data_IF_319585689279
#
_entry.id   IF_319585689279
#
_cell.length_a   1.000
_cell.length_b   1.000
_cell.length_c   1.000
_cell.angle_alpha   90.00
_cell.angle_beta   90.00
_cell.angle_gamma   90.00
#
_symmetry.space_group_name_H-M   'P 1'
#
loop_
_entity.id
_entity.type
_entity.pdbx_description
1 polymer ?
#
# COMPACT_ATOMS: atom_id res chain seq x y z
N UNK A 1 0.03 8.79 -3.79
CA UNK A 1 1.21 9.56 -3.47
C UNK A 1 2.26 8.69 -2.71
N UNK A 2 3.18 8.92 -2.69
CA UNK A 2 4.63 8.24 -1.94
C UNK A 2 3.84 9.06 -0.56
N UNK A 3 4.28 10.35 -0.49
CA UNK A 3 4.25 10.99 0.88
C UNK A 3 2.59 10.58 1.62
N UNK A 4 1.37 10.38 0.81
CA UNK A 4 0.47 10.10 1.75
C UNK A 4 0.50 8.92 2.18
N UNK A 5 1.15 7.58 1.64
CA UNK A 5 1.09 6.60 2.14
C UNK A 5 1.76 6.28 3.26
N UNK A 6 3.16 7.39 3.13
CA UNK A 6 4.17 7.31 4.40
C UNK A 6 3.38 7.84 5.48
N UNK A 7 2.53 8.79 5.00
CA UNK A 7 1.77 9.42 6.40
C UNK A 7 0.82 8.87 6.83
N UNK A 8 -0.30 8.08 6.02
CA UNK A 8 -0.73 6.79 6.49
C UNK A 8 -0.34 6.25 7.54
N UNK A 9 0.56 5.37 6.99
CA UNK A 9 1.68 4.08 7.59
C UNK A 9 1.89 4.61 8.89
N UNK A 10 2.46 5.71 9.27
CA UNK A 10 2.63 6.17 10.01
C UNK A 10 1.40 6.73 11.41
N UNK A 11 0.11 6.58 11.25
CA UNK A 11 -1.01 6.70 11.72
C UNK A 11 -1.43 5.23 12.08
N UNK A 12 -1.13 4.42 11.03
CA UNK A 12 -1.91 3.29 11.45
C UNK A 12 -1.44 2.25 13.04
N UNK A 13 -2.63 2.22 13.39
CA UNK A 13 -2.31 1.43 14.42
C UNK A 13 -1.75 -0.03 14.23
N UNK A 14 -0.88 -0.53 15.31
CA UNK A 14 -0.45 -2.22 15.27
C UNK A 14 -1.84 -3.34 14.93
N UNK A 15 -1.56 -4.32 13.90
CA UNK A 15 -2.86 -5.02 13.52
C UNK A 15 -3.41 -4.01 12.40
N UNK A 16 -3.69 -2.94 12.76
CA UNK A 16 -4.10 -2.09 11.27
C UNK A 16 -3.96 -2.39 9.69
N UNK A 17 -4.61 -1.93 8.70
CA UNK A 17 -4.65 -2.48 7.76
C UNK A 17 -4.67 -1.44 6.45
N UNK A 18 -3.94 -0.78 5.90
CA UNK A 18 -4.11 -0.01 4.60
C UNK A 18 -4.14 -1.03 3.72
N UNK A 19 -5.05 -0.38 2.47
CA UNK A 19 -5.33 -0.87 0.77
C UNK A 19 -5.11 -0.12 -0.03
N UNK A 20 -4.49 -0.25 -1.06
CA UNK A 20 -4.15 0.89 -2.18
C UNK A 20 -4.65 0.14 -3.52
N UNK A 21 -5.02 0.89 -4.28
CA UNK A 21 -5.00 0.48 -5.75
C UNK A 21 -4.39 1.07 -6.33
N UNK A 22 -3.19 0.39 -7.23
CA UNK A 22 -2.24 1.29 -7.98
C UNK A 22 -2.56 0.76 -9.84
N UNK A 23 -2.67 2.21 -10.46
CA UNK A 23 -3.21 2.07 -11.82
C UNK A 23 -1.99 2.45 -12.48
N UNK A 24 -1.64 2.24 -13.82
CA UNK A 24 -0.53 1.74 -14.43
C UNK A 24 -1.39 2.39 -16.02
N UNK A 25 -2.71 3.26 -16.05
CA UNK A 25 -3.30 3.18 -17.33
C UNK A 25 -2.95 4.55 -18.14
N UNK A 26 -1.45 5.01 -17.69
CA UNK A 26 -0.85 6.36 -17.96
C UNK A 26 0.91 6.38 -17.64
N UNK A 27 1.26 6.78 -18.97
CA UNK A 27 2.71 6.97 -18.38
C UNK A 27 3.60 7.41 -17.21
N UNK A 28 2.34 8.58 -16.53
CA UNK A 28 2.36 9.48 -14.98
C UNK A 28 2.12 8.42 -13.69
N UNK A 29 1.26 7.44 -14.65
CA UNK A 29 0.91 6.23 -13.55
C UNK A 29 1.28 5.30 -13.34
N UNK A 30 2.25 4.58 -14.66
CA UNK A 30 2.69 3.73 -14.69
C UNK A 30 4.30 4.25 -13.35
N UNK A 31 4.62 5.52 -14.00
CA UNK A 31 5.86 5.42 -12.98
C UNK A 31 5.89 5.80 -11.68
N UNK A 32 4.95 6.68 -11.16
CA UNK A 32 4.03 6.36 -10.02
C UNK A 32 3.99 4.75 -9.11
N UNK A 33 3.37 3.92 -9.99
CA UNK A 33 3.13 2.90 -9.46
C UNK A 33 4.64 1.90 -9.54
N UNK A 34 6.03 2.21 -10.19
CA UNK A 34 6.98 2.01 -9.90
C UNK A 34 7.29 2.36 -8.78
N UNK A 35 7.46 3.48 -8.58
CA UNK A 35 8.11 4.00 -7.35
C UNK A 35 7.61 3.79 -6.23
N UNK A 36 5.96 3.49 -5.87
CA UNK A 36 5.47 3.16 -5.04
C UNK A 36 6.01 1.70 -4.60
N UNK A 37 5.61 1.21 -5.63
CA UNK A 37 6.41 -0.47 -5.61
C UNK A 37 7.80 -0.92 -4.93
N UNK A 38 8.27 0.06 -5.24
CA UNK A 38 9.94 0.17 -4.71
C UNK A 38 10.13 0.38 -3.42
N UNK A 39 9.07 1.56 -3.27
CA UNK A 39 8.92 2.29 -1.92
C UNK A 39 8.36 0.74 -0.76
N UNK A 40 7.93 0.40 -1.08
CA UNK A 40 6.95 -0.40 -0.44
C UNK A 40 7.91 -1.89 -0.46
N UNK A 41 8.19 -2.43 -0.92
CA UNK A 41 9.78 -3.58 -1.00
C UNK A 41 10.97 -3.23 -0.22
N UNK A 42 11.41 -1.66 0.47
CA UNK A 42 12.22 -1.60 0.82
C UNK A 42 11.23 -1.20 2.17
N UNK A 43 10.46 -1.32 2.79
CA UNK A 43 9.93 -1.24 4.35
C UNK A 43 10.01 -2.59 4.97
N UNK A 44 10.48 -1.98 6.16
CA UNK A 44 10.64 -3.02 6.98
C UNK A 44 9.93 -4.54 7.47
N UNK A 45 10.22 -5.82 6.97
CA UNK A 45 9.49 -6.96 6.60
C UNK A 45 8.95 -7.06 8.55
N UNK A 46 9.46 -6.84 9.29
CA UNK A 46 9.14 -7.09 10.80
C UNK A 46 8.02 -6.18 11.15
N UNK A 47 8.00 -4.91 10.97
CA UNK A 47 6.78 -3.64 10.77
C UNK A 47 6.03 -4.09 10.22
N UNK A 48 6.02 -3.99 9.00
CA UNK A 48 4.90 -4.23 7.60
C UNK A 48 5.08 -5.38 7.03
N UNK A 49 3.77 -5.94 6.76
CA UNK A 49 3.75 -6.56 5.91
C UNK A 49 2.78 -6.25 4.40
N UNK A 50 3.35 -6.26 3.93
CA UNK A 50 2.76 -6.21 2.07
C UNK A 50 2.71 -7.41 1.61
N UNK A 51 1.27 -7.30 0.88
CA UNK A 51 0.48 -8.31 -0.02
C UNK A 51 0.29 -7.82 -1.37
N UNK A 52 1.04 -8.00 -2.27
CA UNK A 52 0.36 -7.88 -3.65
C UNK A 52 -0.29 -8.73 -4.48
N UNK A 53 -1.28 -8.02 -5.42
CA UNK A 53 -2.12 -9.21 -6.06
C UNK A 53 -2.39 -8.72 -7.11
N UNK A 54 -2.63 -10.04 -8.11
CA UNK A 54 -3.18 -9.19 -9.20
C UNK A 54 -4.34 -10.18 -10.05
N UNK A 55 -5.10 -9.48 -10.73
CA UNK A 55 -6.31 -10.21 -10.97
C UNK A 55 -5.58 -11.25 -11.97
N UNK A 56 -6.15 -12.48 -12.02
CA UNK A 56 -5.72 -13.63 -12.81
C UNK A 56 -6.34 -13.68 -14.00
N UNK A 57 -7.35 -13.56 -14.41
CA UNK A 57 -8.06 -13.48 -15.12
C UNK A 57 -8.78 -12.53 -16.18
N UNK A 58 -8.05 -11.39 -15.66
CA UNK A 58 -8.77 -10.32 -16.59
C UNK A 58 -8.00 -8.94 -17.04
N UNK A 59 -8.12 -8.81 -18.46
CA UNK A 59 -7.62 -7.60 -19.64
C UNK A 59 -7.47 -6.50 -19.37
N UNK A 60 -6.33 -5.92 -19.70
CA UNK A 60 -6.76 -4.35 -19.85
C UNK A 60 -6.14 -3.82 -18.38
N UNK A 61 -4.92 -4.02 -18.27
CA UNK A 61 -4.29 -3.94 -16.83
C UNK A 61 -5.29 -3.47 -16.28
N UNK A 62 -5.78 -4.29 -15.46
CA UNK A 62 -7.25 -3.88 -13.95
C UNK A 62 -6.20 -3.29 -12.73
N UNK A 63 -6.36 -2.58 -12.06
CA UNK A 63 -5.68 -1.86 -11.03
C UNK A 63 -5.20 -3.07 -10.71
N UNK A 64 -3.96 -2.91 -9.68
CA UNK A 64 -3.39 -3.82 -8.59
C UNK A 64 -4.04 -3.55 -7.34
N UNK A 65 -4.76 -4.37 -6.29
CA UNK A 65 -4.69 -4.15 -4.75
C UNK A 65 -3.65 -4.29 -4.39
N UNK A 66 -3.21 -3.65 -3.34
CA UNK A 66 -2.41 -3.56 -2.54
C UNK A 66 -2.47 -3.62 -1.04
N UNK A 67 -2.44 -4.79 0.23
CA UNK A 67 -2.55 -4.37 1.30
C UNK A 67 -1.02 -4.53 1.89
N UNK A 68 -1.47 -4.04 3.20
CA UNK A 68 -0.32 -3.34 4.24
C UNK A 68 -0.86 -3.91 5.62
N UNK A 69 -0.48 -4.68 6.49
CA UNK A 69 -0.81 -4.59 7.63
C UNK A 69 0.67 -4.42 8.26
N UNK A 70 0.62 -3.20 9.32
CA UNK A 70 1.36 -3.09 10.35
C UNK A 70 1.31 -4.21 11.45
N UNK A 71 2.54 -4.59 11.78
CA UNK A 71 2.96 -6.07 12.48
C UNK A 71 3.06 -5.17 14.37
N UNK A 72 3.81 -4.58 14.17
CA UNK A 72 4.48 -3.59 15.16
C UNK A 72 4.03 -2.54 15.44
N UNK A 73 4.19 -1.88 16.95
CA UNK A 73 3.91 -0.60 16.71
C UNK A 73 3.20 -0.01 17.85
N UNK A 74 2.80 1.44 17.77
CA UNK A 74 2.51 2.08 18.90
C UNK A 74 0.32 1.75 18.49
N UNK A 75 -0.24 1.05 19.78
CA UNK A 75 -1.70 0.85 18.97
C UNK A 75 -2.47 2.06 19.45
N UNK A 76 -2.68 3.00 20.33
CA UNK A 76 -3.09 4.13 20.96
C UNK A 76 -3.17 5.58 19.88
N UNK A 77 -4.86 5.86 20.08
CA UNK A 77 -5.06 7.16 19.27
C UNK A 77 -4.27 6.97 17.76
N UNK A 78 -4.10 6.02 17.19
CA UNK A 78 -3.94 5.96 15.77
C UNK A 78 -5.14 5.14 15.02
N UNK A 79 -5.34 5.02 13.67
CA UNK A 79 -6.36 4.54 13.11
C UNK A 79 -6.14 3.09 12.65
N UNK A 80 -7.12 2.13 12.73
CA UNK A 80 -7.14 0.84 12.73
C UNK A 80 -6.68 0.30 11.09
N UNK A 81 -7.06 0.61 10.52
CA UNK A 81 -7.48 0.65 8.86
C UNK A 81 -8.14 1.92 8.05
N UNK A 82 -7.66 1.88 6.87
CA UNK A 82 -8.14 2.61 5.91
C UNK A 82 -7.58 2.31 4.11
N UNK A 83 -8.77 2.73 3.32
CA UNK A 83 -8.21 2.57 1.89
C UNK A 83 -7.78 3.96 1.25
N UNK A 84 -6.62 3.89 0.26
CA UNK A 84 -6.15 5.23 -1.02
C UNK A 84 -6.32 4.56 -2.54
N UNK A 85 -6.89 5.46 -3.07
CA UNK A 85 -7.13 5.29 -4.68
C UNK A 85 -5.45 5.94 -5.33
#
# INVERSE_FOLDING_TARGET
>A
SIAAIKAGLSILRKGGIMTLCLYDGSDVQREEKKAILKMLKELDSKTYLVITSCYYNRPNNPPMPVFIQKLEGKDSRCIYGFGLV
#
